data_IF_731543173311
#
_entry.id   IF_731543173311
#
_cell.length_a   1.000
_cell.length_b   1.000
_cell.length_c   1.000
_cell.angle_alpha   90.00
_cell.angle_beta   90.00
_cell.angle_gamma   90.00
#
_symmetry.space_group_name_H-M   'P 1'
#
loop_
_entity.id
_entity.type
_entity.pdbx_description
1 polymer ?
#
# COMPACT_ATOMS: atom_id res chain seq x y z
N UNK A 1 8.06 28.14 29.15
CA UNK A 1 8.52 28.55 28.19
C UNK A 1 8.50 26.82 26.98
N UNK A 2 7.11 26.61 27.36
CA UNK A 2 6.91 25.40 26.66
C UNK A 2 5.74 25.31 25.87
N UNK A 3 5.27 26.04 24.77
CA UNK A 3 3.42 25.83 24.20
C UNK A 3 3.57 26.79 22.67
N UNK A 4 4.46 26.16 21.94
CA UNK A 4 4.19 25.75 20.85
C UNK A 4 4.82 24.40 19.93
N UNK A 5 3.19 23.75 18.68
CA UNK A 5 3.50 22.45 18.27
C UNK A 5 2.09 21.92 18.65
N UNK A 6 0.79 22.05 18.99
CA UNK A 6 -0.27 21.74 19.25
C UNK A 6 -1.24 22.65 17.82
N UNK A 7 -0.92 21.62 16.88
CA UNK A 7 -1.94 22.76 15.75
C UNK A 7 -3.18 21.63 15.67
N UNK A 8 -3.84 21.02 16.62
CA UNK A 8 -5.05 20.13 16.79
C UNK A 8 -5.34 20.60 18.19
N UNK A 9 -5.67 21.65 18.76
CA UNK A 9 -6.59 22.11 19.98
C UNK A 9 -8.19 21.96 19.57
N UNK A 10 -8.37 20.44 20.69
CA UNK A 10 -9.79 20.18 20.10
C UNK A 10 -10.52 21.88 21.45
N UNK A 11 -11.84 22.53 20.36
CA UNK A 11 -12.79 22.62 20.99
C UNK A 11 -13.21 23.71 19.99
N UNK A 12 -13.81 23.31 19.16
CA UNK A 12 -14.81 24.17 18.14
C UNK A 12 -15.25 23.16 17.64
N UNK A 13 -16.96 22.66 18.08
CA UNK A 13 -18.56 21.95 17.77
C UNK A 13 -18.73 22.81 16.62
N UNK A 14 -17.56 23.08 15.15
CA UNK A 14 -17.80 23.69 14.05
C UNK A 14 -18.82 22.43 13.24
N UNK A 15 -19.79 22.86 12.62
CA UNK A 15 -20.04 21.76 11.35
C UNK A 15 -19.34 22.09 10.26
N UNK A 16 -18.97 20.59 10.15
CA UNK A 16 -18.12 19.61 8.95
C UNK A 16 -18.46 20.01 8.03
N UNK A 17 -17.63 21.41 7.43
CA UNK A 17 -18.08 21.96 5.74
C UNK A 17 -19.00 20.86 4.89
N UNK A 18 -19.78 20.90 4.42
CA UNK A 18 -20.34 20.74 3.38
C UNK A 18 -19.21 20.91 2.10
N UNK A 19 -18.59 19.82 1.32
CA UNK A 19 -18.03 20.47 0.30
C UNK A 19 -18.42 21.25 -0.79
N UNK A 20 -17.68 22.31 -0.41
CA UNK A 20 -18.17 23.54 -1.06
C UNK A 20 -18.27 23.43 -2.22
N UNK A 21 -18.97 23.65 -3.67
CA UNK A 21 -18.34 23.39 -5.18
C UNK A 21 -16.50 23.56 -5.75
N UNK A 22 -16.82 24.78 -4.86
CA UNK A 22 -15.06 25.34 -4.78
C UNK A 22 -14.86 25.85 -3.79
N UNK A 23 -13.33 25.86 -3.14
CA UNK A 23 -13.21 26.69 -1.91
C UNK A 23 -12.55 28.09 -2.97
N UNK A 24 -12.94 29.08 -2.65
CA UNK A 24 -12.98 30.63 -3.03
C UNK A 24 -11.29 30.54 -3.95
N UNK A 25 -10.59 29.85 -3.65
CA UNK A 25 -8.92 29.97 -3.93
C UNK A 25 -9.28 28.81 -4.91
N UNK A 26 -10.05 27.72 -5.34
CA UNK A 26 -10.04 26.78 -6.39
C UNK A 26 -10.53 27.62 -7.47
N UNK A 27 -11.39 28.52 -7.76
CA UNK A 27 -12.12 29.38 -7.97
C UNK A 27 -11.22 30.36 -8.55
N UNK A 28 -10.72 31.20 -7.84
CA UNK A 28 -9.17 32.01 -8.49
C UNK A 28 -8.35 31.41 -9.18
N UNK A 29 -7.90 30.59 -8.79
CA UNK A 29 -6.91 29.76 -9.66
C UNK A 29 -7.55 28.90 -10.87
N UNK A 30 -8.85 28.28 -11.03
CA UNK A 30 -9.49 27.85 -11.98
C UNK A 30 -9.30 29.20 -13.38
N UNK A 31 -9.96 30.56 -12.48
CA UNK A 31 -10.11 31.12 -13.61
C UNK A 31 -9.13 32.37 -14.34
N UNK A 32 -8.15 32.12 -13.36
CA UNK A 32 -6.64 33.03 -13.33
C UNK A 32 -6.34 33.02 -14.67
N UNK A 33 -5.64 34.56 -15.15
CA UNK A 33 -5.56 35.05 -16.70
C UNK A 33 -3.53 34.83 -16.10
N UNK A 34 -2.80 35.06 -15.35
CA UNK A 34 -1.80 35.34 -14.90
C UNK A 34 -1.48 34.81 -13.39
N UNK A 35 -0.31 34.63 -13.10
CA UNK A 35 0.12 34.15 -11.54
C UNK A 35 -0.64 35.83 -10.59
N UNK A 36 -0.28 37.05 -10.89
CA UNK A 36 -0.71 38.03 -10.54
C UNK A 36 -2.30 38.23 -9.81
N UNK A 37 -3.36 37.47 -10.47
CA UNK A 37 -4.18 37.50 -9.97
C UNK A 37 -4.49 36.61 -8.97
N UNK A 38 -4.03 35.34 -8.74
CA UNK A 38 -4.02 34.76 -7.44
C UNK A 38 -3.16 35.21 -6.78
N UNK A 39 -1.52 35.66 -6.41
CA UNK A 39 -1.16 36.31 -5.77
C UNK A 39 -2.08 37.40 -5.29
N UNK A 40 -2.51 38.35 -6.08
CA UNK A 40 -2.96 39.21 -4.84
C UNK A 40 -4.34 39.00 -4.52
N UNK A 41 -4.82 37.62 -4.84
CA UNK A 41 -5.99 37.31 -3.82
C UNK A 41 -5.04 36.34 -2.91
N UNK A 42 -4.13 35.30 -2.56
CA UNK A 42 -3.33 34.67 -1.70
C UNK A 42 -3.08 36.02 -0.22
N UNK A 43 -2.60 37.04 -0.88
CA UNK A 43 -2.34 38.43 -0.19
C UNK A 43 -3.22 38.74 0.92
N UNK A 44 -4.56 38.41 0.28
CA UNK A 44 -5.22 38.86 1.18
C UNK A 44 -5.78 38.56 2.35
N UNK A 45 -4.93 37.20 1.80
CA UNK A 45 -5.92 36.06 2.84
C UNK A 45 -4.60 35.93 4.18
N UNK A 46 -5.70 35.87 5.43
CA UNK A 46 -4.81 35.15 6.96
C UNK A 46 -4.47 33.70 6.32
N UNK A 47 -2.83 33.37 7.15
CA UNK A 47 -1.87 32.07 6.99
C UNK A 47 -3.22 31.49 7.00
N UNK A 48 -4.41 30.96 8.15
CA UNK A 48 -4.83 30.00 8.27
C UNK A 48 -6.15 29.64 7.28
N UNK A 49 -6.70 30.70 6.72
CA UNK A 49 -7.67 30.67 5.74
C UNK A 49 -6.84 30.22 4.61
N UNK A 50 -5.67 30.07 4.01
CA UNK A 50 -4.75 29.78 3.08
C UNK A 50 -4.81 28.70 3.25
N UNK A 51 -3.90 28.14 4.51
CA UNK A 51 -3.50 26.90 4.50
C UNK A 51 -5.02 25.61 4.85
N UNK A 52 -6.12 26.35 4.97
CA UNK A 52 -7.26 25.42 5.02
C UNK A 52 -7.81 25.57 3.66
N UNK A 53 -7.81 26.29 2.98
CA UNK A 53 -8.20 26.34 1.47
C UNK A 53 -7.69 25.68 0.54
N UNK A 54 -6.32 25.65 0.96
CA UNK A 54 -5.13 24.83 0.01
C UNK A 54 -5.34 23.55 -0.08
N UNK A 55 -5.85 22.74 1.65
CA UNK A 55 -5.91 21.07 2.03
C UNK A 55 -7.62 20.94 1.74
N UNK A 56 -8.31 21.83 1.18
CA UNK A 56 -9.89 21.56 1.38
C UNK A 56 -9.81 20.71 0.06
N UNK A 57 -9.85 19.91 -0.71
CA UNK A 57 -10.61 19.24 -1.79
C UNK A 57 -11.64 19.70 -2.34
N UNK A 58 -12.09 20.05 -3.85
CA UNK A 58 -13.42 20.25 -4.16
C UNK A 58 -14.26 19.05 -4.19
N UNK A 59 -15.39 18.82 -5.26
CA UNK A 59 -16.17 17.63 -5.42
C UNK A 59 -15.62 16.87 -6.07
N UNK A 60 -14.74 17.00 -6.73
CA UNK A 60 -14.21 15.90 -7.55
C UNK A 60 -12.71 15.37 -6.71
N UNK A 61 -12.43 15.68 -5.48
CA UNK A 61 -11.42 15.20 -4.73
C UNK A 61 -9.72 16.23 -5.13
N UNK A 62 -9.98 17.01 -6.04
CA UNK A 62 -9.01 18.17 -6.37
C UNK A 62 -8.52 19.25 -5.53
N UNK A 63 -7.07 19.05 -5.22
CA UNK A 63 -6.40 20.42 -4.13
C UNK A 63 -6.50 21.80 -5.42
N UNK A 64 -6.11 22.82 -4.79
CA UNK A 64 -6.38 24.01 -5.61
C UNK A 64 -4.77 23.79 -6.50
N UNK A 65 -3.90 23.15 -5.67
CA UNK A 65 -2.52 22.91 -6.43
C UNK A 65 -2.55 22.37 -7.71
N UNK A 66 -3.20 21.12 -7.46
CA UNK A 66 -3.75 20.73 -8.72
C UNK A 66 -4.04 21.03 -10.32
N UNK A 67 -5.05 22.36 -9.61
CA UNK A 67 -5.60 22.88 -10.89
C UNK A 67 -4.44 24.03 -11.58
N UNK A 68 -3.16 23.79 -11.11
CA UNK A 68 -2.12 24.52 -11.90
C UNK A 68 -1.80 24.30 -12.74
N UNK A 69 -2.01 22.74 -13.02
CA UNK A 69 -0.84 22.39 -14.15
C UNK A 69 -2.42 22.01 -15.42
N UNK A 70 -3.51 22.35 -15.51
CA UNK A 70 -4.69 22.64 -16.54
C UNK A 70 -4.68 23.89 -16.66
N UNK A 71 -3.78 24.96 -16.18
CA UNK A 71 -4.09 26.30 -16.76
C UNK A 71 -3.77 26.42 -17.64
N UNK A 72 -4.09 27.53 -18.42
CA UNK A 72 -3.72 27.66 -20.21
C UNK A 72 -2.84 29.03 -19.88
N UNK A 73 -1.67 28.52 -19.25
CA UNK A 73 -0.75 29.72 -18.41
C UNK A 73 0.91 29.27 -19.29
N UNK A 74 1.84 30.28 -19.79
CA UNK A 74 3.31 29.64 -19.76
C UNK A 74 4.09 29.09 -18.47
N UNK A 75 5.11 28.28 -18.43
CA UNK A 75 5.80 27.52 -17.20
C UNK A 75 5.77 28.50 -16.36
N UNK A 76 6.70 29.71 -16.73
CA UNK A 76 6.59 31.09 -15.58
C UNK A 76 6.05 31.36 -15.15
N UNK A 77 4.57 31.57 -15.43
CA UNK A 77 3.53 31.93 -14.66
C UNK A 77 3.19 30.77 -13.78
N UNK A 78 3.06 29.96 -13.99
CA UNK A 78 2.55 28.26 -13.42
C UNK A 78 3.41 28.32 -11.98
N UNK A 79 4.83 28.35 -12.39
CA UNK A 79 6.19 28.34 -11.66
C UNK A 79 5.88 29.16 -10.04
N UNK A 80 5.75 30.52 -10.61
CA UNK A 80 4.67 31.56 -9.54
C UNK A 80 4.11 31.33 -8.50
N UNK A 81 2.81 30.68 -9.64
CA UNK A 81 2.02 29.73 -8.56
C UNK A 81 2.38 29.28 -7.46
N UNK A 82 3.36 28.17 -7.75
CA UNK A 82 4.15 26.83 -7.29
C UNK A 82 4.71 26.99 -5.83
N UNK A 83 5.50 28.43 -6.37
CA UNK A 83 6.73 29.47 -4.92
C UNK A 83 5.59 30.04 -4.15
N UNK A 84 4.28 30.22 -4.67
CA UNK A 84 3.68 30.95 -3.39
C UNK A 84 2.42 30.06 -3.30
N UNK A 85 2.56 28.84 -3.29
CA UNK A 85 1.26 27.38 -2.44
C UNK A 85 1.85 27.03 -1.74
N UNK A 86 3.42 26.29 -2.47
CA UNK A 86 4.20 25.46 -1.73
C UNK A 86 4.40 25.32 -0.03
N UNK A 87 4.99 26.76 0.24
CA UNK A 87 5.30 26.73 1.72
C UNK A 87 4.40 26.33 2.38
N UNK A 88 2.76 26.82 2.30
CA UNK A 88 1.31 26.46 2.96
C UNK A 88 0.80 25.50 3.00
N UNK A 89 1.54 24.12 1.87
CA UNK A 89 1.11 23.29 1.51
C UNK A 89 2.17 21.91 2.93
N UNK A 90 2.98 22.50 3.51
CA UNK A 90 3.98 21.44 4.05
C UNK A 90 3.45 20.39 4.91
N UNK A 91 3.45 19.26 4.55
CA UNK A 91 2.56 18.58 5.48
C UNK A 91 2.88 18.20 7.21
N UNK A 92 1.69 18.15 8.03
CA UNK A 92 2.15 18.22 9.43
C UNK A 92 1.91 16.74 10.03
N UNK A 93 2.79 16.50 9.21
CA UNK A 93 3.68 14.31 9.93
C UNK A 93 5.02 14.28 10.66
N UNK A 94 4.76 13.79 11.60
CA UNK A 94 5.99 13.22 12.11
C UNK A 94 6.74 12.47 11.04
N UNK A 95 8.14 12.79 11.45
CA UNK A 95 8.89 12.00 10.19
C UNK A 95 8.78 10.27 10.63
N UNK A 96 8.57 9.60 9.49
CA UNK A 96 8.50 7.96 10.04
C UNK A 96 9.65 7.40 10.71
N UNK A 97 10.44 8.01 11.04
CA UNK A 97 11.64 7.73 12.34
C UNK A 97 11.56 7.93 13.74
N UNK A 98 10.28 9.02 14.12
CA UNK A 98 9.52 9.65 15.36
C UNK A 98 8.94 8.96 16.15
N UNK A 99 9.06 8.43 16.93
CA UNK A 99 7.92 7.02 17.96
C UNK A 99 7.03 8.14 18.17
N UNK A 100 6.05 6.73 18.31
CA UNK A 100 5.29 7.40 19.06
C UNK A 100 4.53 7.21 20.66
N UNK A 101 4.00 8.60 21.82
CA UNK A 101 4.45 8.15 22.56
C UNK A 101 3.40 7.88 23.62
N UNK A 102 3.12 6.63 23.78
CA UNK A 102 2.00 5.68 24.83
C UNK A 102 1.31 6.66 25.73
N UNK A 103 1.72 7.91 26.53
CA UNK A 103 1.53 8.44 27.52
C UNK A 103 0.70 10.05 26.95
N UNK A 104 1.12 10.44 26.10
CA UNK A 104 0.54 11.21 25.61
C UNK A 104 -0.53 11.48 24.53
N UNK A 105 -0.76 10.21 23.98
CA UNK A 105 -1.82 9.25 23.43
C UNK A 105 -2.97 9.15 24.34
N UNK A 106 -2.56 8.08 25.24
CA UNK A 106 -3.68 7.89 26.30
C UNK A 106 -4.23 9.33 27.22
N UNK A 107 -3.33 10.16 27.57
CA UNK A 107 -3.87 11.56 27.78
C UNK A 107 -4.81 12.24 27.11
N UNK A 108 -3.99 12.15 25.29
CA UNK A 108 -4.90 13.04 24.82
C UNK A 108 -6.40 12.64 24.01
N UNK A 109 -6.59 11.41 24.64
CA UNK A 109 -8.14 10.53 24.06
C UNK A 109 -8.42 9.93 25.57
N UNK A 110 -8.14 10.24 26.78
CA UNK A 110 -8.91 10.17 28.43
C UNK A 110 -8.65 8.73 28.53
N UNK A 111 -7.59 7.75 27.75
CA UNK A 111 -7.78 6.43 27.65
C UNK A 111 -7.22 5.97 29.27
N UNK A 112 -8.05 5.62 30.32
CA UNK A 112 -8.06 5.32 31.59
C UNK A 112 -7.18 3.95 31.66
N UNK A 113 -6.39 3.39 32.63
CA UNK A 113 -5.97 1.86 32.97
C UNK A 113 -6.90 0.90 32.82
N UNK A 114 -8.15 1.34 33.02
CA UNK A 114 -9.79 0.54 33.43
C UNK A 114 -10.14 0.86 32.01
N UNK A 115 -9.44 1.52 31.09
CA UNK A 115 -10.62 1.15 29.51
C UNK A 115 -10.56 -0.17 29.06
N UNK A 116 -11.24 -0.23 28.02
CA UNK A 116 -10.55 -1.36 26.77
C UNK A 116 -9.81 -1.11 25.83
N UNK A 117 -9.64 0.29 25.80
CA UNK A 117 -8.84 0.80 24.30
C UNK A 117 -6.77 0.32 25.54
N UNK A 118 -7.15 0.45 26.66
CA UNK A 118 -5.57 0.68 26.97
C UNK A 118 -4.65 -0.17 26.83
N UNK A 119 -5.29 -1.46 27.03
CA UNK A 119 -3.89 -2.54 26.73
C UNK A 119 -3.62 -2.89 24.89
N UNK A 120 -5.12 -2.75 23.62
CA UNK A 120 -4.88 -2.84 22.49
C UNK A 120 -3.22 -1.37 22.33
N UNK A 121 -3.86 -0.21 22.63
CA UNK A 121 -3.43 0.95 22.56
C UNK A 121 -1.59 0.90 22.93
N UNK A 122 -1.42 0.08 24.18
CA UNK A 122 0.05 -0.04 24.75
C UNK A 122 0.25 -0.86 23.85
N UNK A 123 0.02 -2.12 23.17
CA UNK A 123 0.81 -3.17 22.60
C UNK A 123 1.10 -2.48 21.15
N UNK A 124 0.09 -1.31 20.32
CA UNK A 124 -0.16 -1.21 19.03
C UNK A 124 1.31 -0.03 19.43
N UNK A 125 1.32 1.10 20.39
CA UNK A 125 2.42 1.69 20.48
C UNK A 125 3.94 1.50 20.72
N UNK A 126 4.22 0.16 20.97
CA UNK A 126 5.15 -1.00 20.99
C UNK A 126 5.01 -1.37 19.79
N UNK A 127 4.66 -1.71 19.22
CA UNK A 127 4.45 -2.20 17.56
C UNK A 127 5.07 -1.13 16.64
N UNK A 128 4.38 -0.02 16.77
CA UNK A 128 4.38 1.12 15.78
C UNK A 128 6.23 1.54 16.26
N UNK A 129 6.77 1.89 17.35
CA UNK A 129 7.32 2.63 17.64
C UNK A 129 8.79 1.12 16.88
N UNK A 130 8.45 -0.34 17.16
CA UNK A 130 9.28 -1.04 16.75
C UNK A 130 9.47 -1.21 15.25
N UNK A 131 8.58 -1.00 14.27
CA UNK A 131 8.95 -0.41 12.85
C UNK A 131 9.62 0.56 12.41
N UNK A 132 8.83 1.79 13.28
CA UNK A 132 9.58 3.23 13.04
C UNK A 132 11.12 3.36 13.35
N UNK A 133 11.70 2.34 14.10
CA UNK A 133 12.37 2.39 14.60
C UNK A 133 13.42 1.63 13.68
N UNK A 134 13.34 0.72 12.90
CA UNK A 134 13.90 0.42 11.74
C UNK A 134 14.42 1.16 10.73
N UNK A 135 13.97 2.25 10.60
CA UNK A 135 14.24 3.63 9.67
C UNK A 135 14.12 3.27 8.28
N UNK A 136 12.76 3.35 7.58
CA UNK A 136 12.20 2.43 6.59
C UNK A 136 12.10 3.91 5.56
N UNK A 137 12.54 3.89 4.29
CA UNK A 137 12.38 4.66 3.65
C UNK A 137 11.00 4.36 2.82
N UNK A 138 10.11 5.26 2.23
CA UNK A 138 8.70 5.37 1.69
C UNK A 138 9.02 6.02 0.91
N UNK A 139 8.17 6.01 -0.65
CA UNK A 139 8.21 6.81 -1.75
C UNK A 139 7.14 7.96 -1.48
N UNK A 140 6.21 7.46 -0.54
CA UNK A 140 4.60 8.14 -0.15
C UNK A 140 4.42 9.03 1.27
N UNK A 141 5.40 9.04 1.77
CA UNK A 141 5.86 9.81 2.71
C UNK A 141 6.47 10.90 3.20
N UNK A 142 6.03 12.05 3.65
CA UNK A 142 6.46 13.04 3.63
C UNK A 142 7.67 13.66 3.76
N UNK A 143 8.59 12.67 4.46
CA UNK A 143 10.05 13.44 4.53
C UNK A 143 10.56 12.61 3.34
N UNK A 144 10.17 12.43 2.26
CA UNK A 144 10.34 12.37 0.55
C UNK A 144 9.53 13.84 -0.06
N UNK A 145 9.21 14.70 0.72
CA UNK A 145 8.94 16.07 -0.04
C UNK A 145 10.20 17.06 -0.24
N UNK A 146 10.18 17.49 -1.43
CA UNK A 146 11.17 18.39 -1.87
C UNK A 146 12.65 17.39 -2.58
N UNK A 147 12.27 15.94 -2.65
CA UNK A 147 13.36 15.56 -3.13
C UNK A 147 13.24 15.20 -4.62
N UNK A 148 14.11 14.74 -5.44
CA UNK A 148 13.99 14.85 -6.92
C UNK A 148 13.24 14.00 -7.20
N UNK A 149 12.41 14.36 -8.27
CA UNK A 149 11.55 13.45 -8.70
C UNK A 149 11.77 12.12 -9.31
N UNK A 150 13.00 12.12 -10.06
CA UNK A 150 13.51 10.53 -10.40
C UNK A 150 14.07 9.98 -9.32
N UNK A 151 14.53 10.34 -8.43
CA UNK A 151 15.37 9.48 -7.54
C UNK A 151 13.70 8.89 -6.32
N UNK A 152 12.83 9.64 -6.53
CA UNK A 152 11.18 9.07 -5.50
C UNK A 152 11.04 8.31 -6.30
N UNK A 153 10.52 8.34 -7.52
CA UNK A 153 10.50 7.40 -9.12
C UNK A 153 10.95 6.38 -8.79
N UNK A 154 12.56 6.39 -8.68
CA UNK A 154 13.16 5.27 -8.51
C UNK A 154 12.96 4.45 -7.21
N UNK A 155 12.46 4.97 -5.94
CA UNK A 155 12.32 4.15 -4.90
C UNK A 155 10.58 3.40 -4.58
N UNK A 156 9.67 4.30 -5.53
CA UNK A 156 8.87 4.02 -5.72
C UNK A 156 8.83 2.16 -6.48
N UNK A 157 9.57 2.27 -7.38
CA UNK A 157 9.59 1.49 -8.18
C UNK A 157 10.24 0.22 -7.67
N UNK A 158 11.44 0.60 -6.45
CA UNK A 158 11.88 -0.60 -5.83
C UNK A 158 11.00 -0.78 -4.59
N UNK A 159 10.25 -0.56 -3.95
CA UNK A 159 8.53 -1.06 -2.94
C UNK A 159 7.96 -1.85 -4.06
N UNK A 160 7.31 -1.44 -5.55
CA UNK A 160 6.53 -2.49 -6.31
C UNK A 160 7.30 -3.39 -6.16
N UNK A 161 8.34 -3.90 -7.00
CA UNK A 161 9.33 -4.98 -7.16
C UNK A 161 9.22 -5.56 -5.90
N UNK A 162 9.60 -4.86 -4.81
CA UNK A 162 9.89 -5.89 -3.70
C UNK A 162 7.84 -6.24 -3.10
N UNK A 163 7.32 -5.60 -3.59
CA UNK A 163 5.52 -6.13 -3.78
C UNK A 163 5.41 -6.90 -4.50
N UNK A 164 5.68 -7.64 -5.59
CA UNK A 164 5.56 -7.53 -6.70
C UNK A 164 6.43 -9.31 -5.98
N UNK A 165 7.39 -9.16 -5.09
CA UNK A 165 8.01 -10.48 -5.19
C UNK A 165 7.08 -11.23 -3.93
N UNK A 166 7.00 -10.16 -2.53
CA UNK A 166 5.65 -10.62 -1.73
C UNK A 166 4.71 -11.11 -2.12
N UNK A 167 4.16 -10.64 -3.60
CA UNK A 167 2.88 -11.58 -4.25
C UNK A 167 3.14 -12.87 -4.65
N UNK A 168 4.94 -13.09 -5.52
CA UNK A 168 5.22 -13.83 -6.21
C UNK A 168 5.24 -14.70 -5.02
N UNK A 169 5.93 -14.65 -3.75
CA UNK A 169 6.08 -16.02 -3.02
C UNK A 169 4.99 -16.68 -2.12
N UNK A 170 3.75 -15.48 -2.20
CA UNK A 170 2.54 -15.78 -1.49
C UNK A 170 1.94 -16.91 -2.99
N UNK A 171 2.03 -16.74 -3.98
CA UNK A 171 1.17 -17.11 -4.64
C UNK A 171 2.12 -18.74 -4.33
N UNK A 172 3.16 -18.61 -4.83
CA UNK A 172 3.71 -19.87 -4.81
C UNK A 172 3.47 -20.90 -3.85
N UNK A 173 3.54 -19.87 -2.61
CA UNK A 173 3.50 -20.87 -1.52
C UNK A 173 1.77 -21.59 -1.43
N UNK A 174 0.88 -20.79 -1.53
CA UNK A 174 -0.59 -20.77 -1.39
C UNK A 174 -1.00 -22.33 -2.68
N UNK A 175 0.03 -21.91 -4.03
CA UNK A 175 -0.06 -23.09 -4.77
C UNK A 175 0.41 -24.37 -4.23
N UNK A 176 1.90 -24.08 -3.72
CA UNK A 176 2.29 -25.95 -3.13
C UNK A 176 1.64 -25.94 -1.61
N UNK A 177 1.68 -25.53 -1.27
CA UNK A 177 0.81 -25.94 0.07
C UNK A 177 -0.30 -26.89 0.37
N UNK A 178 -0.32 -28.52 0.75
CA UNK A 178 -1.31 -28.99 0.83
C UNK A 178 -2.36 -28.46 1.98
N UNK A 179 -2.59 -27.78 2.52
CA UNK A 179 -3.63 -27.26 3.25
C UNK A 179 -4.10 -26.40 2.80
N UNK A 180 -4.10 -25.99 1.39
CA UNK A 180 -4.61 -25.06 0.90
C UNK A 180 -5.75 -25.77 -0.25
N UNK A 181 -7.11 -25.32 -0.34
CA UNK A 181 -7.98 -26.07 -1.33
C UNK A 181 -8.34 -25.32 -2.16
N UNK A 182 -9.01 -25.52 -3.38
CA UNK A 182 -9.44 -24.48 -4.20
C UNK A 182 -10.38 -24.86 -4.58
N UNK A 183 -11.46 -23.69 -5.00
CA UNK A 183 -13.15 -24.00 -5.31
C UNK A 183 -13.31 -22.87 -6.26
N UNK A 184 -13.95 -23.16 -7.47
CA UNK A 184 -14.11 -22.87 -8.68
C UNK A 184 -15.76 -22.64 -8.27
N UNK A 185 -15.98 -21.09 -8.17
CA UNK A 185 -17.81 -20.77 -7.98
C UNK A 185 -17.94 -20.00 -9.93
N UNK A 186 -18.79 -21.02 -10.64
CA UNK A 186 -19.52 -21.18 -11.62
C UNK A 186 -20.77 -20.24 -11.25
N UNK A 187 -20.92 -18.60 -11.29
CA UNK A 187 -22.47 -18.25 -11.30
C UNK A 187 -22.83 -18.47 -12.62
N UNK A 188 -24.22 -18.75 -12.98
CA UNK A 188 -25.02 -19.02 -13.93
C UNK A 188 -24.91 -17.63 -14.71
N UNK A 189 -25.07 -16.47 -13.96
CA UNK A 189 -24.91 -15.13 -14.61
C UNK A 189 -24.26 -14.16 -14.68
N UNK A 190 -22.53 -14.90 -13.65
CA UNK A 190 -21.75 -13.97 -14.34
C UNK A 190 -21.16 -14.45 -14.99
N UNK A 191 -20.69 -14.11 -16.84
CA UNK A 191 -19.66 -14.87 -17.21
C UNK A 191 -17.82 -14.71 -16.80
N UNK A 192 -17.74 -15.14 -15.21
CA UNK A 192 -16.66 -15.03 -14.23
C UNK A 192 -16.68 -16.40 -14.16
N UNK A 193 -15.56 -17.18 -13.83
CA UNK A 193 -15.10 -18.30 -12.82
C UNK A 193 -14.39 -17.57 -11.90
N UNK A 194 -14.72 -17.39 -10.48
CA UNK A 194 -14.07 -17.05 -9.44
C UNK A 194 -13.43 -18.23 -8.81
N UNK A 195 -12.52 -18.04 -8.76
CA UNK A 195 -11.54 -18.92 -8.37
C UNK A 195 -10.99 -18.81 -6.92
N UNK A 196 -11.25 -19.21 -5.63
CA UNK A 196 -10.91 -19.00 -4.45
C UNK A 196 -10.31 -20.25 -3.89
N UNK A 197 -9.22 -20.13 -3.15
CA UNK A 197 -8.22 -20.55 -2.38
C UNK A 197 -8.45 -20.32 -1.04
N UNK A 198 -8.82 -21.39 -0.39
CA UNK A 198 -9.29 -21.78 1.38
C UNK A 198 -8.65 -22.29 1.86
N UNK A 199 -7.66 -21.92 2.97
CA UNK A 199 -7.09 -22.32 3.82
C UNK A 199 -7.03 -21.72 5.37
N UNK A 200 -6.03 -22.89 5.92
CA UNK A 200 -6.19 -22.66 7.39
C UNK A 200 -5.44 -21.61 8.02
N UNK A 201 -5.57 -21.09 9.23
CA UNK A 201 -4.78 -20.13 9.82
C UNK A 201 -3.42 -20.38 9.68
N UNK A 202 -2.87 -21.29 9.58
CA UNK A 202 -1.27 -21.48 9.67
C UNK A 202 -0.60 -21.01 8.22
N UNK A 203 -1.57 -21.38 7.07
CA UNK A 203 -1.07 -21.07 5.79
C UNK A 203 -1.47 -19.60 5.61
N UNK A 204 -1.80 -19.11 6.20
CA UNK A 204 -2.65 -17.25 6.60
C UNK A 204 -1.41 -16.42 6.73
N UNK A 205 -0.48 -17.37 7.99
CA UNK A 205 0.40 -16.76 9.27
C UNK A 205 2.03 -16.84 8.31
N UNK A 206 2.03 -18.02 7.49
CA UNK A 206 2.57 -17.54 6.64
C UNK A 206 3.04 -16.64 4.97
N UNK A 207 1.83 -16.52 4.63
CA UNK A 207 1.11 -15.07 3.91
C UNK A 207 1.62 -13.82 4.56
N UNK A 208 1.21 -13.49 5.37
CA UNK A 208 1.77 -12.20 6.18
C UNK A 208 3.16 -12.63 6.30
N UNK A 209 3.49 -13.50 6.93
CA UNK A 209 5.04 -13.47 7.05
C UNK A 209 5.79 -12.94 5.75
N UNK A 210 5.74 -13.58 4.42
CA UNK A 210 6.26 -13.05 3.19
C UNK A 210 5.79 -11.93 2.70
N UNK A 211 4.82 -11.02 3.38
CA UNK A 211 4.49 -9.69 3.17
C UNK A 211 4.86 -8.55 4.07
N UNK A 212 5.60 -9.22 5.65
CA UNK A 212 6.54 -8.37 6.31
C UNK A 212 7.74 -8.49 6.19
N UNK A 213 8.65 -10.03 5.74
CA UNK A 213 9.79 -9.97 6.00
C UNK A 213 10.70 -9.37 4.82
N UNK A 214 10.40 -9.27 3.53
CA UNK A 214 10.23 -8.53 2.33
C UNK A 214 10.64 -6.95 2.56
N UNK A 215 9.66 -6.03 3.17
CA UNK A 215 10.12 -4.78 3.56
C UNK A 215 10.56 -4.67 4.60
N UNK A 216 10.96 -5.61 5.54
CA UNK A 216 11.65 -5.52 6.76
C UNK A 216 12.78 -5.93 6.05
N UNK A 217 13.40 -6.68 5.52
CA UNK A 217 14.56 -7.09 5.12
C UNK A 217 15.37 -5.65 4.00
N UNK A 218 14.19 -4.83 3.56
CA UNK A 218 14.87 -4.20 2.44
C UNK A 218 14.84 -2.69 3.00
N UNK A 219 13.89 -2.71 3.88
CA UNK A 219 13.70 -1.68 4.94
C UNK A 219 12.86 -0.59 4.17
N UNK A 220 12.21 -0.68 2.86
CA UNK A 220 11.53 0.21 2.12
C UNK A 220 10.39 -0.50 2.15
N UNK A 221 9.17 0.03 2.38
CA UNK A 221 8.19 0.19 2.56
C UNK A 221 7.11 1.20 2.29
N UNK A 222 5.31 1.66 1.61
CA UNK A 222 4.55 2.32 1.92
C UNK A 222 3.19 2.09 3.09
N UNK A 223 2.05 2.43 2.52
CA UNK A 223 1.21 3.11 3.76
C UNK A 223 0.93 1.00 4.21
N UNK A 224 0.75 0.21 2.90
CA UNK A 224 0.21 -0.89 3.05
C UNK A 224 1.21 -1.99 3.38
N UNK A 225 2.85 -2.10 2.83
CA UNK A 225 3.25 -2.48 3.81
C UNK A 225 3.91 -2.65 4.85
N UNK A 226 3.49 -1.04 5.70
CA UNK A 226 3.84 -1.14 7.19
C UNK A 226 2.15 -1.64 7.88
N UNK A 227 1.47 -1.56 6.94
CA UNK A 227 0.17 -2.49 7.85
C UNK A 227 0.33 -3.80 7.81
N UNK A 228 0.90 -4.15 6.67
CA UNK A 228 1.21 -5.70 7.11
C UNK A 228 2.38 -6.02 8.03
N UNK A 229 3.57 -5.90 8.34
CA UNK A 229 4.48 -5.38 9.26
C UNK A 229 3.49 -5.73 10.57
N UNK A 230 3.23 -4.70 10.55
CA UNK A 230 2.17 -4.58 12.07
C UNK A 230 1.09 -5.76 12.27
N UNK A 231 0.54 -5.71 11.48
CA UNK A 231 -0.32 -6.76 11.67
C UNK A 231 0.43 -8.29 11.71
N UNK A 232 1.20 -8.85 11.11
CA UNK A 232 2.70 -9.88 11.32
C UNK A 232 3.15 -9.66 12.73
N UNK A 233 3.66 -8.60 13.07
CA UNK A 233 4.12 -8.66 14.63
C UNK A 233 3.31 -8.46 15.40
N UNK A 234 2.38 -8.57 15.41
CA UNK A 234 0.55 -8.36 16.11
C UNK A 234 0.49 -9.90 16.33
N UNK A 235 0.23 -10.67 14.96
CA UNK A 235 -0.01 -12.12 15.20
C UNK A 235 1.23 -12.77 15.34
N UNK A 236 2.39 -12.10 15.41
CA UNK A 236 3.73 -13.17 15.98
C UNK A 236 3.38 -13.32 17.81
N UNK A 237 2.39 -12.22 18.09
CA UNK A 237 2.10 -12.37 19.72
C UNK A 237 1.22 -13.09 19.94
N UNK A 238 0.67 -13.78 19.36
CA UNK A 238 -0.42 -14.90 19.79
C UNK A 238 -1.62 -14.44 20.59
N UNK A 239 -2.29 -12.86 20.70
CA UNK A 239 -2.97 -12.64 21.35
C UNK A 239 -4.05 -13.00 20.99
N UNK A 240 -5.22 -13.44 21.33
CA UNK A 240 -6.50 -14.07 20.87
C UNK A 240 -8.05 -13.66 21.06
N UNK A 241 -7.55 -12.20 21.88
CA UNK A 241 -8.89 -11.41 21.76
C UNK A 241 -8.37 -9.99 21.40
N UNK A 242 -7.98 -9.77 20.41
CA UNK A 242 -7.74 -8.80 19.53
C UNK A 242 -8.16 -9.30 18.28
N UNK A 243 -8.74 -8.69 18.02
CA UNK A 243 -9.35 -8.60 16.08
C UNK A 243 -8.78 -7.58 15.61
N UNK A 244 -7.79 -7.89 14.52
CA UNK A 244 -7.12 -7.32 13.44
C UNK A 244 -7.48 -7.40 12.25
N UNK A 245 -7.57 -6.29 11.90
CA UNK A 245 -8.46 -5.81 10.21
C UNK A 245 -7.47 -4.57 9.33
N UNK A 246 -7.06 -4.90 7.98
CA UNK A 246 -6.79 -3.74 7.24
C UNK A 246 -7.58 -3.04 6.35
N UNK A 247 -7.48 -1.91 6.51
CA UNK A 247 -8.57 -1.07 5.94
C UNK A 247 -8.19 -0.03 4.72
N UNK A 248 -8.40 -0.43 3.54
CA UNK A 248 -8.20 1.18 2.85
C UNK A 248 -9.10 2.23 2.27
N UNK A 249 -8.59 3.20 1.82
CA UNK A 249 -9.69 4.56 1.74
C UNK A 249 -9.86 4.49 0.24
N UNK A 250 -10.85 4.54 -0.35
CA UNK A 250 -11.69 4.18 -1.44
C UNK A 250 -11.96 5.76 -1.90
N UNK A 251 -11.91 6.13 -2.96
CA UNK A 251 -11.26 7.37 -3.47
C UNK A 251 -10.44 8.26 -2.96
N UNK A 252 -9.21 7.14 -2.30
CA UNK A 252 -7.79 7.74 -1.64
C UNK A 252 -6.75 6.69 -1.60
N UNK A 253 -5.64 7.19 -1.45
CA UNK A 253 -4.39 6.28 -1.64
C UNK A 253 -3.86 5.82 -0.06
N UNK A 254 -4.80 5.52 1.10
CA UNK A 254 -4.05 4.91 1.98
C UNK A 254 -4.71 3.51 2.73
N UNK A 255 -3.59 3.02 3.24
CA UNK A 255 -4.31 1.51 3.87
C UNK A 255 -3.89 2.06 6.03
N UNK A 256 -4.48 1.70 6.87
CA UNK A 256 -4.95 1.19 8.20
C UNK A 256 -4.50 0.03 8.45
N UNK A 257 -4.70 -0.04 10.00
CA UNK A 257 -4.86 -0.84 10.43
C UNK A 257 -6.08 -0.64 11.45
N UNK A 258 -7.02 -1.54 11.88
CA UNK A 258 -8.21 -1.42 12.92
C UNK A 258 -7.63 -2.98 13.57
N UNK A 259 -8.10 -2.51 14.81
CA UNK A 259 -8.17 -3.19 16.28
C UNK A 259 -9.42 -3.23 17.02
N UNK A 260 -10.43 -3.98 17.19
CA UNK A 260 -11.05 -4.59 18.12
C UNK A 260 -12.65 -4.13 17.58
N UNK A 261 -12.49 -4.20 16.09
CA UNK A 261 -14.35 -3.33 15.21
C UNK A 261 -14.91 -4.25 15.85
N UNK A 262 -16.35 -4.10 16.22
CA UNK A 262 -17.40 -4.81 16.42
C UNK A 262 -17.25 -5.96 15.34
N UNK A 263 -17.68 -6.40 15.07
CA UNK A 263 -17.87 -8.03 14.12
C UNK A 263 -18.59 -7.74 13.31
N UNK A 264 -20.09 -6.92 13.90
CA UNK A 264 -21.47 -6.95 13.60
C UNK A 264 -21.31 -5.82 13.05
N UNK A 265 -20.85 -4.65 13.22
CA UNK A 265 -20.89 -3.14 12.55
C UNK A 265 -20.26 -3.40 10.98
N UNK A 266 -20.85 -2.59 10.30
CA UNK A 266 -20.80 -2.26 9.00
C UNK A 266 -19.03 -1.77 8.82
N UNK A 267 -18.10 -2.25 8.27
CA UNK A 267 -17.05 -2.14 8.37
C UNK A 267 -16.85 -0.48 7.31
N UNK A 268 -17.75 -0.19 6.61
CA UNK A 268 -17.90 1.06 5.54
C UNK A 268 -18.27 2.26 6.86
N UNK A 269 -18.57 1.70 7.53
CA UNK A 269 -19.13 2.64 8.64
C UNK A 269 -18.43 3.06 9.70
N UNK A 270 -17.93 3.53 10.15
CA UNK A 270 -16.73 3.60 11.44
C UNK A 270 -17.15 4.21 12.29
N UNK A 271 -18.43 4.86 12.67
CA UNK A 271 -19.13 5.23 14.11
C UNK A 271 -20.05 4.20 14.49
N UNK A 272 -19.82 2.87 13.59
CA UNK A 272 -20.79 1.48 13.96
C UNK A 272 -19.20 0.52 14.97
N UNK A 273 -18.14 1.21 14.79
CA UNK A 273 -17.65 0.51 14.68
C UNK A 273 -16.79 -0.18 16.78
N UNK A 274 -17.79 0.27 17.05
CA UNK A 274 -17.67 0.30 18.61
C UNK A 274 -16.97 0.76 19.54
N UNK A 275 -16.89 1.49 20.75
CA UNK A 275 -15.91 2.28 21.64
C UNK A 275 -14.51 1.34 21.65
N UNK A 276 -14.80 -0.09 21.50
CA UNK A 276 -13.07 -0.83 21.08
C UNK A 276 -12.22 -0.54 20.49
N UNK A 277 -12.63 -0.09 19.60
CA UNK A 277 -12.13 0.18 17.70
C UNK A 277 -11.06 0.82 18.07
N UNK A 278 -9.84 0.72 17.65
CA UNK A 278 -8.46 1.31 17.70
C UNK A 278 -7.85 1.75 16.47
N UNK A 279 -7.62 2.65 15.83
CA UNK A 279 -7.27 2.74 14.62
C UNK A 279 -5.79 2.69 14.63
N UNK A 280 -4.94 1.82 13.69
CA UNK A 280 -3.49 2.16 13.95
C UNK A 280 -2.93 2.72 12.59
N UNK A 281 -2.33 3.97 12.27
CA UNK A 281 -2.01 4.21 11.13
C UNK A 281 -0.11 4.45 11.61
N UNK A 282 0.38 3.14 11.31
CA UNK A 282 1.86 3.07 11.06
C UNK A 282 2.57 4.15 10.51
N UNK A 283 2.05 3.97 9.25
CA UNK A 283 3.04 5.30 8.10
C UNK A 283 2.84 6.66 8.78
N UNK A 284 1.74 7.03 9.54
CA UNK A 284 1.57 8.76 9.82
C UNK A 284 2.29 8.60 11.18
N UNK A 285 2.66 7.51 12.08
CA UNK A 285 3.02 7.73 13.45
C UNK A 285 1.36 8.18 14.03
N UNK A 286 0.30 7.47 13.78
CA UNK A 286 -1.13 8.36 14.32
C UNK A 286 -1.82 6.95 15.00
N UNK A 287 -2.63 6.82 16.31
CA UNK A 287 -2.86 5.39 16.89
C UNK A 287 -4.19 6.24 17.82
N UNK A 288 -5.65 5.88 17.36
CA UNK A 288 -6.26 6.82 17.65
C UNK A 288 -7.41 6.08 17.90
N UNK A 289 -8.88 6.26 18.93
CA UNK A 289 -10.07 5.70 18.60
C UNK A 289 -10.84 5.48 17.11
N UNK A 290 -11.20 4.88 16.94
CA UNK A 290 -12.27 4.93 15.65
C UNK A 290 -13.11 6.26 15.53
N UNK A 291 -13.64 6.39 16.93
CA UNK A 291 -14.52 7.77 16.68
C UNK A 291 -14.02 9.42 16.17
N UNK A 292 -12.69 8.96 16.35
CA UNK A 292 -11.73 10.11 16.33
C UNK A 292 -11.00 10.51 14.92
N UNK A 293 -11.85 9.37 13.96
CA UNK A 293 -11.30 9.03 12.25
C UNK A 293 -11.65 10.60 11.39
N UNK A 294 -12.75 11.07 11.98
CA UNK A 294 -12.98 12.71 11.02
C UNK A 294 -12.01 13.45 11.31
N UNK A 295 -11.31 13.57 12.22
CA UNK A 295 -10.23 14.70 13.05
C UNK A 295 -8.69 14.09 12.19
N UNK A 296 -8.19 12.31 12.63
CA UNK A 296 -7.31 12.17 12.79
C UNK A 296 -6.69 11.42 11.17
N UNK A 297 -7.96 10.72 10.66
CA UNK A 297 -7.31 10.40 9.23
C UNK A 297 -6.99 11.09 8.46
N UNK A 298 -5.97 10.78 7.46
CA UNK A 298 -5.55 11.26 6.49
C UNK A 298 -5.45 10.70 5.45
N UNK A 299 -5.69 11.39 4.18
CA UNK A 299 -5.24 10.49 2.96
C UNK A 299 -4.14 11.33 2.44
N UNK A 300 -3.23 10.76 1.51
CA UNK A 300 -1.93 11.31 0.67
C UNK A 300 -2.84 11.57 -0.37
N UNK A 301 -1.67 12.78 -1.09
CA UNK A 301 -1.57 13.08 -2.63
C UNK A 301 0.00 13.23 -3.00
N UNK A 302 0.49 13.05 -3.87
CA UNK A 302 1.55 13.42 -4.44
C UNK A 302 1.60 13.81 -6.00
N UNK A 303 2.31 14.94 -6.27
CA UNK A 303 2.36 15.63 -7.46
C UNK A 303 3.66 16.10 -7.77
N UNK A 304 4.68 15.94 -9.02
CA UNK A 304 5.69 16.27 -9.42
C UNK A 304 5.33 18.02 -10.20
N UNK A 305 6.58 18.82 -8.97
CA UNK A 305 6.61 20.11 -9.57
C UNK A 305 7.74 20.70 -9.68
N UNK A 306 8.48 21.26 -11.38
CA UNK A 306 8.85 21.96 -11.67
C UNK A 306 8.92 23.22 -11.24
N UNK A 307 10.51 23.61 -10.72
CA UNK A 307 10.65 25.45 -9.99
C UNK A 307 12.46 25.48 -10.34
N UNK A 308 12.59 26.64 -10.81
CA UNK A 308 13.81 26.58 -11.65
C UNK A 308 14.74 25.32 -12.40
N UNK A 309 13.72 24.81 -13.42
CA UNK A 309 14.46 23.78 -14.06
C UNK A 309 14.54 22.41 -13.50
N UNK A 310 14.24 22.25 -12.23
CA UNK A 310 14.07 21.59 -10.73
C UNK A 310 13.15 20.93 -10.56
N UNK A 311 12.92 19.41 -11.04
CA UNK A 311 11.76 18.95 -10.87
C UNK A 311 11.88 17.99 -9.52
N UNK A 312 10.88 18.95 -8.36
CA UNK A 312 11.27 17.60 -7.12
C UNK A 312 9.46 17.23 -6.81
N UNK A 313 9.57 15.90 -6.02
CA UNK A 313 8.48 15.58 -5.52
C UNK A 313 8.04 15.89 -4.86
N UNK A 314 6.54 16.43 -4.33
CA UNK A 314 5.59 17.04 -3.30
C UNK A 314 4.56 16.05 -3.07
N UNK A 315 4.95 15.82 -1.32
CA UNK A 315 3.96 14.85 -0.54
C UNK A 315 2.72 15.81 -0.13
N UNK A 316 1.31 15.63 -0.15
CA UNK A 316 0.18 16.46 0.31
C UNK A 316 -0.16 15.25 1.16
N UNK A 317 -0.62 16.04 2.40
CA UNK A 317 -1.90 15.46 2.82
C UNK A 317 -3.11 15.83 2.92
N UNK A 318 -3.79 14.93 2.82
CA UNK A 318 -5.30 15.30 2.77
C UNK A 318 -6.16 14.97 3.99
N UNK A 319 -7.38 15.64 4.38
CA UNK A 319 -8.03 15.17 5.47
C UNK A 319 -8.80 14.32 4.96
N UNK A 320 -9.34 13.50 5.95
CA UNK A 320 -10.25 12.43 5.53
C UNK A 320 -11.70 13.46 5.48
N UNK A 321 -12.29 12.81 4.65
CA UNK A 321 -13.83 13.84 4.17
C UNK A 321 -14.72 12.05 4.17
N UNK A 322 -15.37 12.30 5.23
CA UNK A 322 -16.17 11.04 4.95
C UNK A 322 -17.54 11.07 3.97
N UNK A 323 -17.67 12.32 3.53
CA UNK A 323 -18.57 12.32 2.61
C UNK A 323 -18.33 12.09 1.09
N UNK A 324 -16.86 12.06 0.85
CA UNK A 324 -16.22 11.69 -0.47
C UNK A 324 -15.21 10.36 -0.26
N UNK A 325 -14.60 10.46 0.63
CA UNK A 325 -13.92 8.84 0.99
C UNK A 325 -14.58 8.16 1.72
N UNK A 326 -14.25 6.24 1.77
CA UNK A 326 -15.34 5.14 2.33
C UNK A 326 -14.36 4.54 2.58
N UNK A 327 -14.51 3.99 3.72
CA UNK A 327 -13.09 3.04 4.66
C UNK A 327 -13.64 1.40 3.70
N UNK A 328 -13.36 0.80 3.02
CA UNK A 328 -13.17 -0.30 2.56
C UNK A 328 -11.92 -1.44 3.42
N UNK A 329 -12.94 -2.29 3.77
CA UNK A 329 -12.46 -3.86 4.14
C UNK A 329 -11.19 -4.26 3.90
N UNK A 330 -10.37 -4.41 3.51
CA UNK A 330 -9.40 -5.13 2.44
C UNK A 330 -9.21 -6.37 3.25
N UNK A 331 -8.59 -6.80 4.49
CA UNK A 331 -8.54 -8.09 5.06
C UNK A 331 -8.57 -8.21 6.35
N UNK A 332 -9.45 -9.24 6.94
CA UNK A 332 -9.85 -9.72 8.04
C UNK A 332 -8.91 -10.82 8.72
N UNK A 333 -7.93 -10.71 9.40
CA UNK A 333 -6.93 -11.25 9.95
C UNK A 333 -7.70 -12.45 11.20
N UNK A 334 -8.66 -11.74 11.62
CA UNK A 334 -9.56 -12.96 12.86
C UNK A 334 -10.11 -13.61 12.42
N UNK A 335 -10.47 -13.86 11.10
CA UNK A 335 -11.24 -15.15 10.31
C UNK A 335 -10.59 -16.64 10.79
N UNK A 336 -11.40 -17.35 11.07
CA UNK A 336 -10.68 -18.68 11.39
C UNK A 336 -10.55 -19.58 9.51
N UNK A 337 -11.39 -19.06 8.87
CA UNK A 337 -10.93 -19.88 7.25
C UNK A 337 -10.70 -18.37 6.56
N UNK A 338 -9.68 -18.30 6.09
CA UNK A 338 -9.39 -17.50 5.15
C UNK A 338 -9.49 -17.89 3.89
N UNK A 339 -9.73 -16.51 2.95
CA UNK A 339 -10.37 -17.07 1.56
C UNK A 339 -9.52 -16.16 0.55
N UNK A 340 -9.14 -16.71 -0.80
CA UNK A 340 -8.23 -15.30 -1.38
C UNK A 340 -8.79 -15.46 -2.80
N UNK A 341 -10.10 -15.24 -2.96
CA UNK A 341 -10.76 -15.04 -4.16
C UNK A 341 -10.39 -14.23 -5.88
N UNK A 342 -9.85 -14.80 -6.52
CA UNK A 342 -9.48 -14.77 -7.96
C UNK A 342 -10.87 -14.21 -9.25
N UNK A 343 -11.28 -12.95 -9.91
CA UNK A 343 -11.47 -13.33 -10.76
C UNK A 343 -11.34 -13.33 -12.06
N UNK A 344 -11.67 -14.59 -12.71
CA UNK A 344 -11.16 -14.66 -14.18
C UNK A 344 -12.18 -14.15 -15.21
N UNK A 345 -11.62 -13.42 -15.75
CA UNK A 345 -12.69 -12.47 -17.16
C UNK A 345 -12.59 -13.37 -18.51
N UNK A 346 -13.15 -14.42 -18.86
CA UNK A 346 -13.64 -15.54 -19.97
C UNK A 346 -13.55 -14.67 -21.31
N UNK A 347 -13.89 -13.52 -21.35
CA UNK A 347 -14.40 -12.88 -22.34
C UNK A 347 -13.12 -12.08 -22.86
N UNK A 348 -11.90 -12.22 -21.88
CA UNK A 348 -10.50 -11.24 -22.28
C UNK A 348 -9.73 -12.11 -23.14
N UNK A 349 -9.09 -11.98 -24.08
CA UNK A 349 -8.40 -12.64 -24.57
C UNK A 349 -7.84 -13.73 -23.99
N UNK A 350 -6.68 -13.50 -22.68
CA UNK A 350 -6.11 -13.86 -21.84
C UNK A 350 -7.11 -15.23 -21.00
N UNK A 351 -8.53 -15.20 -20.73
CA UNK A 351 -9.67 -15.61 -20.80
C UNK A 351 -10.20 -16.54 -21.47
N UNK A 352 -10.27 -16.51 -22.20
CA UNK A 352 -10.40 -17.40 -23.41
C UNK A 352 -9.12 -18.58 -23.64
N UNK A 353 -8.17 -17.92 -23.94
CA UNK A 353 -6.88 -19.10 -23.71
C UNK A 353 -6.89 -20.00 -22.85
N UNK A 354 -6.95 -19.16 -22.03
CA UNK A 354 -6.99 -19.93 -20.48
C UNK A 354 -7.98 -21.06 -20.22
N UNK A 355 -9.68 -20.58 -20.60
CA UNK A 355 -10.10 -21.39 -20.81
C UNK A 355 -10.12 -22.90 -21.73
N UNK A 356 -9.47 -22.82 -23.10
CA UNK A 356 -9.28 -23.31 -24.18
C UNK A 356 -7.50 -24.50 -23.33
N UNK A 357 -7.21 -24.18 -22.47
CA UNK A 357 -6.24 -25.12 -22.04
C UNK A 357 -6.84 -26.27 -20.81
N UNK A 358 -8.09 -25.39 -20.42
CA UNK A 358 -8.25 -27.49 -19.95
C UNK A 358 -7.73 -27.80 -18.49
N UNK A 359 -7.07 -26.39 -18.02
CA UNK A 359 -6.40 -26.42 -16.37
C UNK A 359 -7.02 -27.09 -15.62
N UNK A 360 -6.55 -27.79 -14.50
CA UNK A 360 -7.24 -27.84 -13.12
C UNK A 360 -7.11 -26.69 -12.61
N UNK A 361 -8.39 -26.38 -11.51
CA UNK A 361 -8.34 -25.42 -10.75
C UNK A 361 -7.11 -24.50 -10.01
N UNK A 362 -6.11 -25.23 -9.66
CA UNK A 362 -5.06 -25.63 -8.55
C UNK A 362 -4.01 -24.32 -10.10
N UNK A 363 -3.90 -25.00 -11.30
CA UNK A 363 -3.11 -24.54 -12.13
C UNK A 363 -3.83 -23.27 -13.04
N UNK A 364 -5.16 -22.78 -13.26
CA UNK A 364 -5.63 -21.98 -13.12
C UNK A 364 -5.49 -20.31 -12.14
N UNK A 365 -5.03 -21.10 -10.93
CA UNK A 365 -5.05 -19.96 -9.91
C UNK A 365 -3.66 -19.64 -10.28
N UNK A 366 -2.46 -20.65 -10.18
CA UNK A 366 -0.90 -20.39 -10.87
C UNK A 366 -1.26 -19.34 -11.56
N UNK A 367 -1.76 -19.74 -12.91
CA UNK A 367 -1.90 -18.74 -14.54
C UNK A 367 -2.28 -17.36 -14.00
N UNK A 368 -3.29 -16.96 -13.08
CA UNK A 368 -3.89 -15.68 -13.19
C UNK A 368 -2.89 -14.99 -11.93
N UNK A 369 -2.88 -15.59 -11.06
CA UNK A 369 -1.81 -15.18 -9.99
C UNK A 369 -0.68 -14.72 -10.04
N UNK A 370 0.32 -15.65 -11.13
CA UNK A 370 1.66 -15.44 -11.49
C UNK A 370 2.30 -15.07 -12.58
N UNK A 371 1.24 -15.62 -13.75
CA UNK A 371 1.82 -15.56 -14.92
C UNK A 371 1.53 -14.19 -15.31
N UNK A 372 0.07 -14.01 -15.14
CA UNK A 372 -0.12 -12.12 -15.64
C UNK A 372 0.66 -11.40 -15.38
N UNK A 373 0.59 -11.13 -14.17
CA UNK A 373 1.59 -9.62 -13.63
C UNK A 373 2.89 -9.34 -14.50
N UNK A 374 2.97 -10.71 -14.40
CA UNK A 374 5.25 -10.65 -14.78
C UNK A 374 5.21 -10.88 -16.28
N UNK A 375 3.65 -11.06 -17.26
CA UNK A 375 3.76 -10.64 -18.49
C UNK A 375 3.37 -9.10 -19.00
N UNK A 376 3.00 -8.83 -18.34
CA UNK A 376 2.33 -6.98 -18.22
C UNK A 376 3.54 -6.66 -17.78
N UNK A 377 4.46 -6.79 -16.37
CA UNK A 377 5.73 -6.22 -16.20
C UNK A 377 7.07 -6.35 -17.47
N UNK A 378 6.97 -7.09 -17.98
CA UNK A 378 7.65 -7.74 -19.53
C UNK A 378 7.66 -6.78 -20.84
N UNK A 379 6.04 -6.94 -21.01
CA UNK A 379 5.50 -6.34 -21.59
C UNK A 379 5.98 -4.41 -21.49
N UNK A 380 5.56 -4.00 -20.34
CA UNK A 380 6.18 -2.55 -19.90
C UNK A 380 7.43 -2.63 -20.32
N UNK A 381 8.72 -2.93 -19.32
CA UNK A 381 9.92 -3.36 -19.91
C UNK A 381 10.50 -3.15 -21.27
N UNK A 382 9.91 -3.90 -21.93
CA UNK A 382 10.12 -4.26 -23.27
C UNK A 382 9.75 -3.07 -24.72
N UNK A 383 9.14 -2.20 -24.04
CA UNK A 383 8.46 -0.84 -24.50
C UNK A 383 7.78 -1.03 -26.11
N UNK A 384 7.00 -2.39 -26.00
CA UNK A 384 6.69 -2.80 -27.19
C UNK A 384 5.60 -2.36 -27.85
N UNK A 385 6.14 -1.70 -28.97
CA UNK A 385 4.95 -0.84 -30.30
C UNK A 385 3.89 -1.41 -30.02
N UNK A 386 2.73 -0.85 -30.40
CA UNK A 386 1.03 -1.43 -30.38
C UNK A 386 0.93 -2.14 -31.72
N UNK A 387 1.68 -2.19 -32.41
CA UNK A 387 1.70 -3.64 -33.60
C UNK A 387 2.20 -4.27 -32.77
N UNK A 388 3.28 -4.38 -32.31
CA UNK A 388 4.21 -5.93 -31.61
C UNK A 388 2.89 -6.46 -30.60
N UNK A 389 2.17 -5.52 -29.94
CA UNK A 389 1.03 -5.79 -29.49
C UNK A 389 -0.10 -6.79 -30.29
N UNK A 390 -0.22 -6.03 -31.53
CA UNK A 390 -1.09 -6.75 -32.55
C UNK A 390 -1.02 -8.08 -32.94
N UNK A 391 0.42 -8.16 -33.33
CA UNK A 391 0.91 -9.59 -33.47
C UNK A 391 1.15 -10.78 -32.93
N UNK A 392 0.75 -10.21 -31.05
CA UNK A 392 0.59 -11.27 -30.20
C UNK A 392 -0.87 -11.92 -29.83
N UNK A 393 -1.90 -11.15 -31.11
CA UNK A 393 -3.22 -12.39 -31.69
C UNK A 393 -3.10 -13.68 -31.99
N UNK A 394 -1.43 -14.52 -31.79
CA UNK A 394 -1.06 -16.06 -31.86
C UNK A 394 -0.18 -16.18 -31.69
N UNK A 395 -0.08 -17.27 -30.08
CA UNK A 395 -0.93 -17.36 -29.09
C UNK A 395 0.16 -16.96 -27.93
N UNK A 396 -0.46 -17.07 -26.88
CA UNK A 396 0.23 -16.49 -25.24
C UNK A 396 0.59 -17.82 -24.95
N UNK A 397 0.75 -18.67 -25.51
CA UNK A 397 1.70 -20.00 -25.85
C UNK A 397 3.04 -19.79 -26.01
N UNK A 398 3.53 -19.08 -27.25
CA UNK A 398 4.51 -18.93 -27.52
C UNK A 398 5.34 -17.74 -26.52
N UNK A 399 4.58 -16.89 -25.77
CA UNK A 399 5.01 -16.24 -24.31
C UNK A 399 5.16 -17.27 -23.06
N UNK A 400 4.32 -17.83 -22.94
CA UNK A 400 4.35 -19.05 -22.17
C UNK A 400 5.43 -19.64 -21.83
N UNK A 401 5.61 -20.11 -23.38
CA UNK A 401 6.69 -20.60 -23.69
C UNK A 401 8.29 -20.47 -23.70
N UNK A 402 8.62 -18.88 -23.84
CA UNK A 402 9.55 -17.98 -23.91
C UNK A 402 9.98 -17.88 -22.82
N UNK A 403 9.12 -17.28 -21.50
CA UNK A 403 9.52 -16.69 -20.40
C UNK A 403 8.68 -17.91 -19.06
N UNK A 404 8.28 -18.86 -19.33
CA UNK A 404 8.38 -19.75 -18.21
C UNK A 404 9.75 -20.05 -18.10
N UNK A 405 10.09 -20.19 -16.94
CA UNK A 405 11.66 -21.16 -17.36
C UNK A 405 11.10 -22.55 -17.68
N UNK A 406 11.92 -23.57 -17.61
CA UNK A 406 11.83 -24.65 -18.53
C UNK A 406 11.56 -25.96 -17.54
N UNK A 407 12.09 -25.43 -16.19
CA UNK A 407 12.13 -26.12 -15.02
C UNK A 407 10.16 -25.83 -14.68
N UNK A 408 9.59 -24.88 -14.70
CA UNK A 408 8.07 -24.77 -14.41
C UNK A 408 7.04 -25.53 -15.23
N UNK A 409 7.77 -25.54 -16.20
CA UNK A 409 6.66 -26.39 -17.53
C UNK A 409 6.66 -27.61 -17.34
N UNK A 410 7.75 -28.10 -16.85
CA UNK A 410 8.16 -29.40 -16.74
C UNK A 410 7.50 -30.33 -15.62
N UNK A 411 7.38 -29.18 -14.31
CA UNK A 411 6.65 -29.68 -13.04
C UNK A 411 5.02 -29.29 -13.94
N UNK A 412 4.38 -28.42 -14.48
CA UNK A 412 3.17 -28.09 -14.58
C UNK A 412 2.40 -29.36 -15.64
N UNK A 413 3.18 -29.97 -16.45
CA UNK A 413 2.78 -30.99 -17.11
C UNK A 413 2.64 -32.08 -17.50
N UNK A 414 3.51 -32.21 -15.83
CA UNK A 414 3.77 -34.23 -15.83
C UNK A 414 4.40 -34.83 -16.53
N UNK A 415 5.53 -33.97 -17.33
CA UNK A 415 6.61 -35.06 -18.22
C UNK A 415 5.70 -35.26 -19.88
N UNK A 416 4.31 -35.19 -20.04
CA UNK A 416 3.83 -35.63 -21.34
C UNK A 416 3.30 -34.41 -21.66
N UNK A 417 3.44 -33.52 -22.51
CA UNK A 417 3.25 -32.44 -23.61
C UNK A 417 4.11 -32.97 -24.83
N UNK A 418 2.86 -33.59 -26.15
CA UNK A 418 2.90 -33.65 -27.02
C UNK A 418 2.34 -32.77 -27.77
N UNK A 419 2.50 -31.87 -28.16
CA UNK A 419 1.73 -30.71 -29.42
C UNK A 419 1.70 -31.64 -30.59
N UNK A 420 0.67 -32.09 -30.90
CA UNK A 420 -0.11 -32.35 -32.30
C UNK A 420 0.11 -31.14 -33.33
N UNK A 421 0.81 -31.19 -34.34
CA UNK A 421 1.02 -30.18 -35.11
C UNK A 421 1.91 -29.20 -35.09
N UNK A 422 2.97 -29.16 -34.50
CA UNK A 422 4.11 -28.33 -34.14
C UNK A 422 5.40 -29.11 -34.86
N UNK A 423 5.70 -29.05 -36.13
CA UNK A 423 6.87 -29.48 -36.47
C UNK A 423 8.22 -28.88 -35.75
N UNK A 424 8.63 -30.28 -35.51
CA UNK A 424 10.37 -29.98 -34.84
C UNK A 424 11.34 -29.31 -35.54
N UNK A 425 11.36 -28.07 -34.64
CA UNK A 425 13.04 -27.96 -34.54
C UNK A 425 13.17 -27.34 -33.20
N UNK A 426 14.39 -28.20 -32.71
CA UNK A 426 15.20 -27.87 -31.97
C UNK A 426 15.39 -26.72 -31.15
N UNK A 427 14.94 -26.26 -29.59
CA UNK A 427 15.18 -25.36 -29.18
C UNK A 427 15.23 -25.71 -27.67
N UNK A 428 15.94 -26.95 -27.59
CA UNK A 428 16.24 -27.61 -26.08
C UNK A 428 17.91 -28.03 -26.20
N UNK A 429 18.79 -27.28 -26.29
CA UNK A 429 20.16 -28.07 -26.18
C UNK A 429 20.40 -27.17 -24.76
N UNK A 430 21.04 -27.72 -23.75
CA UNK A 430 21.41 -27.81 -22.86
C UNK A 430 21.81 -26.52 -22.15
N UNK A 431 20.89 -25.17 -21.69
CA UNK A 431 21.51 -24.11 -20.62
C UNK A 431 21.98 -24.89 -19.54
N UNK A 432 22.85 -25.07 -18.56
CA UNK A 432 22.86 -25.42 -17.12
C UNK A 432 21.78 -24.68 -16.33
N UNK A 433 21.28 -24.69 -15.19
CA UNK A 433 20.99 -23.80 -14.76
C UNK A 433 22.04 -23.32 -13.81
N UNK A 434 21.84 -21.86 -12.85
CA UNK A 434 22.97 -20.98 -12.64
C UNK A 434 22.70 -21.49 -11.10
N UNK A 435 22.00 -22.96 -10.29
CA UNK A 435 22.27 -23.51 -9.19
C UNK A 435 23.31 -24.42 -8.88
N UNK A 436 23.62 -25.43 -10.39
CA UNK A 436 24.17 -26.01 -10.59
C UNK A 436 25.60 -25.87 -10.37
N UNK A 437 25.92 -24.62 -10.31
CA UNK A 437 27.51 -24.32 -9.58
C UNK A 437 27.36 -24.59 -8.01
N UNK A 438 28.02 -25.75 -7.12
CA UNK A 438 28.10 -25.53 -5.99
C UNK A 438 28.92 -24.10 -5.73
N UNK A 439 28.36 -23.08 -4.92
CA UNK A 439 28.38 -22.24 -4.34
C UNK A 439 29.37 -22.61 -3.31
N UNK A 440 30.79 -22.79 -3.35
CA UNK A 440 31.98 -23.01 -2.28
C UNK A 440 31.87 -21.30 -1.09
N UNK A 441 30.83 -21.48 -0.43
CA UNK A 441 31.05 -20.84 0.91
C UNK A 441 32.41 -19.95 1.10
N UNK A 442 32.67 -19.05 1.32
CA UNK A 442 34.28 -18.94 1.94
C UNK A 442 33.93 -19.12 3.75
N UNK A 443 35.23 -20.11 3.58
CA UNK A 443 35.08 -20.22 4.93
C UNK A 443 35.19 -19.02 5.76
N UNK A 444 34.61 -19.01 6.63
CA UNK A 444 34.80 -17.87 7.93
C UNK A 444 35.84 -18.09 8.61
N UNK A 445 37.14 -16.83 8.54
CA UNK A 445 38.35 -16.98 9.17
C UNK A 445 37.69 -16.67 10.63
N UNK A 446 38.37 -17.33 11.67
CA UNK A 446 37.96 -16.94 12.59
C UNK A 446 38.89 -15.44 13.34
N UNK A 447 38.27 -14.74 13.89
CA UNK A 447 38.74 -13.47 14.34
C UNK A 447 37.44 -12.91 15.31
N UNK A 448 38.17 -13.25 16.72
CA UNK A 448 37.55 -12.82 18.24
C UNK A 448 37.08 -11.48 18.01
N UNK A 449 36.55 -11.09 18.57
CA UNK A 449 36.80 -9.75 19.70
C UNK A 449 35.04 -9.63 20.09
N UNK A 450 35.41 -10.35 21.89
CA UNK A 450 34.36 -10.26 22.75
C UNK A 450 34.36 -8.88 22.92
N UNK A 451 32.74 -8.73 23.02
CA UNK A 451 32.07 -7.76 24.12
C UNK A 451 30.77 -8.04 24.46
N UNK A 452 31.44 -8.08 25.95
CA UNK A 452 30.28 -8.54 26.92
C UNK A 452 29.66 -7.69 27.10
N UNK A 453 28.20 -7.65 27.26
CA UNK A 453 26.59 -7.12 27.45
C UNK A 453 26.15 -8.30 28.63
N UNK A 454 26.04 -7.40 30.18
CA UNK A 454 26.06 -8.22 30.93
C UNK A 454 24.11 -8.17 31.37
N UNK A 455 23.20 -8.85 31.03
CA UNK A 455 22.11 -8.79 31.18
C UNK A 455 21.84 -9.29 32.38
N UNK A 456 21.53 -8.23 33.74
CA UNK A 456 20.80 -9.10 34.76
C UNK A 456 19.48 -9.45 35.01
N UNK A 457 19.24 -10.76 35.25
CA UNK A 457 17.69 -11.33 35.22
C UNK A 457 17.16 -10.36 36.60
N UNK A 458 16.47 -10.31 37.06
CA UNK A 458 15.27 -9.86 38.06
C UNK A 458 14.18 -11.26 38.34
N UNK A 459 14.70 -12.08 39.50
CA UNK A 459 13.77 -12.98 39.73
C UNK A 459 13.66 -11.94 41.28
N UNK A 460 12.60 -12.20 41.47
CA UNK A 460 11.47 -12.19 42.25
C UNK A 460 12.40 -11.47 43.74
N UNK A 461 11.51 -10.48 44.30
CA UNK A 461 10.34 -10.57 45.71
C UNK A 461 8.79 -9.52 45.36
#
# INVERSE_FOLDING_TARGET
MQDKYSFFTPKATGLLPLAAEHTPLHTTIDLCSCAKEVMDYVQKLEKDQIIKMLHTPNKKGHLPIHLVDDLRLDSREKEKIYQLLLPYMKPALPSLSTPVDFKTISHQYEILSDSPLYQPLKIACLLVNQIRQTAFLSSTHPDMTGKDAEDVELLHREIKDYRNEADRAKYEYLYTCEDVTYHQDIREDDDYGHITAHFKPSVRDAVLQTYAEIPLSTKRANCTELSDIFVYLLNKMNLKDIRIEIFSIENGDHTLVVLNRDPKSDPGQFKTWGSRALVVDVWAGKIYPAASIPEQLSNYCSMDVTVDKKTNHHIFILPFIPAYHTLVLDTDVSLLEDTVSFRLTPDSFVGRFIKNLNLPEQELFLFHSYIKPLLKELIARRKLEAYELAELEYPVATLVYAFLDPYYLKKLTHRDVYLKDIEDKHIIDEAPHPLDSEVQWPQSSNETTETTFCVQSLTGQ
#
